data_IF_194761303432
#
_entry.id   IF_194761303432
#
_cell.length_a   1.000
_cell.length_b   1.000
_cell.length_c   1.000
_cell.angle_alpha   90.00
_cell.angle_beta   90.00
_cell.angle_gamma   90.00
#
_symmetry.space_group_name_H-M   'P 1'
#
loop_
_entity.id
_entity.type
_entity.pdbx_description
1 polymer ?
#
# COMPACT_ATOMS: atom_id res chain seq x y z
N UNK A 1 26.93 -66.86 22.87
CA UNK A 1 26.81 -66.67 21.65
C UNK A 1 25.81 -65.42 21.53
N UNK A 2 26.04 -63.99 21.28
CA UNK A 2 25.96 -63.17 20.42
C UNK A 2 24.87 -62.05 21.55
N UNK A 3 25.01 -61.00 21.04
CA UNK A 3 24.47 -59.66 22.14
C UNK A 3 22.86 -59.78 20.98
N UNK A 4 21.86 -59.01 21.69
CA UNK A 4 21.50 -57.80 21.33
C UNK A 4 20.49 -57.09 22.51
N UNK A 5 21.45 -55.65 23.49
CA UNK A 5 20.67 -54.57 23.92
C UNK A 5 19.92 -53.75 22.99
N UNK A 6 18.52 -53.85 22.77
CA UNK A 6 17.99 -52.34 21.54
C UNK A 6 18.31 -51.87 22.72
N UNK A 7 19.04 -50.47 22.44
CA UNK A 7 19.06 -49.46 22.69
C UNK A 7 18.16 -48.37 22.14
N UNK A 8 17.02 -47.99 22.12
CA UNK A 8 16.26 -47.12 21.34
C UNK A 8 17.15 -45.39 21.82
N UNK A 9 17.97 -45.21 21.02
CA UNK A 9 17.99 -43.42 21.28
C UNK A 9 16.95 -42.85 20.61
N UNK A 10 15.92 -41.77 21.21
CA UNK A 10 14.97 -41.56 20.75
C UNK A 10 15.67 -40.33 20.70
N UNK A 11 16.48 -39.79 19.35
CA UNK A 11 16.54 -38.57 18.93
C UNK A 11 15.53 -37.18 18.99
N UNK A 12 15.36 -36.32 20.00
CA UNK A 12 14.86 -35.59 19.87
C UNK A 12 14.99 -34.28 19.23
N UNK A 13 14.50 -34.45 17.98
CA UNK A 13 14.93 -33.28 16.72
C UNK A 13 14.30 -32.14 17.29
N UNK A 14 14.88 -30.90 17.57
CA UNK A 14 14.61 -29.88 17.83
C UNK A 14 13.54 -29.05 16.72
N UNK A 15 12.39 -29.62 16.96
CA UNK A 15 11.96 -28.92 15.62
C UNK A 15 12.00 -27.08 15.87
N UNK A 16 13.03 -26.12 15.33
CA UNK A 16 12.56 -25.18 14.70
C UNK A 16 11.11 -24.80 14.01
N UNK A 17 10.40 -24.41 14.93
CA UNK A 17 9.20 -23.76 14.55
C UNK A 17 9.51 -22.66 13.68
N UNK A 18 9.29 -21.79 12.68
CA UNK A 18 9.88 -21.02 12.06
C UNK A 18 8.63 -20.11 13.27
N UNK A 19 9.16 -18.83 13.55
CA UNK A 19 9.10 -18.05 13.91
C UNK A 19 7.60 -16.91 12.94
N UNK A 20 6.86 -17.53 12.89
CA UNK A 20 6.01 -16.33 12.06
C UNK A 20 5.71 -15.21 12.42
N UNK A 21 6.89 -14.60 11.87
CA UNK A 21 7.04 -12.83 12.38
C UNK A 21 5.91 -12.65 11.25
N UNK A 22 4.59 -11.98 12.76
CA UNK A 22 4.01 -11.09 11.90
C UNK A 22 4.21 -9.85 10.97
N UNK A 23 4.54 -10.16 9.52
CA UNK A 23 4.99 -9.26 8.64
C UNK A 23 3.68 -8.18 8.31
N UNK A 24 3.23 -6.81 7.94
CA UNK A 24 2.78 -6.11 7.59
C UNK A 24 1.68 -6.90 6.90
N UNK A 25 -0.01 -7.36 7.66
CA UNK A 25 -1.16 -7.19 7.02
C UNK A 25 -1.18 -6.41 5.99
N UNK A 26 -1.72 -6.78 4.73
CA UNK A 26 -2.34 -6.06 3.94
C UNK A 26 -3.19 -6.46 3.14
N UNK A 27 -4.69 -5.47 3.40
CA UNK A 27 -5.60 -5.64 2.96
C UNK A 27 -5.80 -4.76 1.75
N UNK A 28 -6.78 -4.91 0.85
CA UNK A 28 -6.72 -4.55 -0.52
C UNK A 28 -8.33 -4.43 -0.55
N UNK A 29 -9.05 -3.22 -0.70
CA UNK A 29 -10.17 -3.07 -1.62
C UNK A 29 -10.37 -2.26 -3.08
N UNK A 30 -11.27 -3.19 -3.75
CA UNK A 30 -11.31 -2.40 -4.89
C UNK A 30 -12.62 -2.01 -5.18
N UNK A 31 -12.84 -0.90 -5.48
CA UNK A 31 -14.54 -0.13 -5.72
C UNK A 31 -14.30 0.57 -7.38
N UNK A 32 -15.57 0.44 -7.95
CA UNK A 32 -15.74 1.08 -9.12
C UNK A 32 -17.04 1.75 -9.10
N UNK A 33 -17.03 3.00 -10.03
CA UNK A 33 -17.81 3.56 -10.50
C UNK A 33 -17.88 4.19 -11.84
N UNK A 34 -19.75 3.66 -12.33
CA UNK A 34 -20.02 3.87 -13.68
C UNK A 34 -19.72 5.14 -14.66
N UNK A 35 -19.25 5.06 -16.14
CA UNK A 35 -19.28 5.73 -16.43
C UNK A 35 -20.27 5.65 -18.02
N UNK A 36 -20.32 6.27 -18.88
CA UNK A 36 -20.93 6.03 -20.37
C UNK A 36 -20.90 6.90 -21.21
N UNK A 37 -20.59 6.77 -22.47
CA UNK A 37 -20.37 7.80 -23.60
C UNK A 37 -20.08 7.23 -25.02
N UNK A 38 -20.22 8.00 -25.87
CA UNK A 38 -19.79 7.67 -27.32
C UNK A 38 -18.54 7.40 -27.71
N UNK A 39 -17.95 8.42 -27.32
CA UNK A 39 -16.71 8.71 -27.83
C UNK A 39 -15.44 8.93 -26.97
N UNK A 40 -14.09 9.33 -26.70
CA UNK A 40 -13.07 9.32 -25.76
C UNK A 40 -13.65 10.66 -24.70
N UNK A 41 -13.89 11.87 -25.52
CA UNK A 41 -14.23 13.11 -24.77
C UNK A 41 -15.23 12.92 -24.02
N UNK A 42 -16.28 12.06 -24.43
CA UNK A 42 -17.70 11.75 -23.67
C UNK A 42 -17.01 11.04 -22.24
N UNK A 43 -16.24 9.79 -22.19
CA UNK A 43 -15.63 9.50 -21.20
C UNK A 43 -14.47 10.24 -20.29
N UNK A 44 -14.21 10.76 -20.93
CA UNK A 44 -13.32 12.15 -19.81
C UNK A 44 -14.24 12.98 -19.02
N UNK A 45 -14.71 13.27 -19.48
CA UNK A 45 -16.22 14.08 -19.12
C UNK A 45 -17.14 13.14 -18.02
N UNK A 46 -17.45 12.24 -18.54
CA UNK A 46 -18.23 11.20 -17.42
C UNK A 46 -17.30 11.32 -16.13
N UNK A 47 -16.21 10.96 -16.44
CA UNK A 47 -15.19 10.30 -14.79
C UNK A 47 -14.73 11.79 -14.01
N UNK A 48 -14.92 12.84 -15.40
CA UNK A 48 -14.47 14.55 -14.32
C UNK A 48 -15.80 14.53 -13.91
N UNK A 49 -16.49 14.02 -13.75
CA UNK A 49 -17.99 14.22 -13.12
C UNK A 49 -18.55 13.37 -12.20
N UNK A 50 -18.14 12.07 -12.44
CA UNK A 50 -18.31 10.80 -11.35
C UNK A 50 -17.06 10.30 -10.62
N UNK A 51 -16.43 10.57 -10.80
CA UNK A 51 -14.78 10.02 -9.82
C UNK A 51 -15.24 10.58 -8.60
N UNK A 52 -13.88 10.04 -8.04
CA UNK A 52 -13.79 9.83 -6.83
C UNK A 52 -13.33 11.68 -6.59
N UNK A 53 -13.80 12.36 -5.49
CA UNK A 53 -14.03 13.50 -5.00
C UNK A 53 -12.35 13.76 -4.78
N UNK A 54 -12.07 14.61 -5.31
CA UNK A 54 -10.11 15.77 -5.09
C UNK A 54 -10.31 16.97 -5.04
N UNK A 55 -10.82 17.18 -3.49
CA UNK A 55 -10.56 18.97 -2.91
C UNK A 55 -12.43 18.88 -2.88
N UNK A 56 -12.67 20.26 -2.98
CA UNK A 56 -14.01 20.78 -2.92
C UNK A 56 -14.51 20.70 -3.95
N UNK A 57 -14.17 20.81 -5.31
CA UNK A 57 -14.69 20.99 -6.45
C UNK A 57 -14.70 19.77 -7.61
N UNK A 58 -13.02 19.15 -7.34
CA UNK A 58 -12.66 18.68 -8.64
C UNK A 58 -12.95 17.04 -8.14
N UNK A 59 -12.71 16.05 -9.33
CA UNK A 59 -13.09 14.82 -9.65
C UNK A 59 -12.07 14.47 -9.88
N UNK A 60 -11.19 13.39 -9.81
CA UNK A 60 -10.33 12.24 -10.06
C UNK A 60 -10.51 11.24 -10.81
N UNK A 61 -10.00 10.79 -11.71
CA UNK A 61 -10.09 9.91 -12.95
C UNK A 61 -10.20 8.38 -12.28
N UNK A 62 -9.29 8.03 -11.25
CA UNK A 62 -9.10 6.61 -10.62
C UNK A 62 -8.22 8.16 -9.30
N UNK A 63 -8.79 6.95 -8.10
CA UNK A 63 -7.56 7.08 -6.96
C UNK A 63 -7.35 5.44 -6.01
N UNK A 64 -6.13 5.74 -5.52
CA UNK A 64 -5.70 4.88 -4.22
C UNK A 64 -5.71 5.62 -3.11
N UNK A 65 -6.03 5.44 -2.33
CA UNK A 65 -6.40 5.66 -0.59
C UNK A 65 -5.96 4.62 0.42
N UNK A 66 -5.46 5.15 1.88
CA UNK A 66 -5.04 3.99 2.21
C UNK A 66 -5.19 4.65 3.85
N UNK A 67 -5.05 3.21 4.49
CA UNK A 67 -5.32 3.64 6.31
C UNK A 67 -3.68 2.91 6.77
N UNK A 68 -3.19 3.12 7.46
CA UNK A 68 -1.90 2.51 8.13
C UNK A 68 -1.86 2.46 9.80
N UNK A 69 -2.40 1.35 10.39
CA UNK A 69 -2.40 1.05 11.49
C UNK A 69 -1.28 -0.14 11.98
N UNK A 70 -0.92 0.58 13.38
CA UNK A 70 0.35 -0.31 14.21
C UNK A 70 0.14 -0.69 15.47
N UNK A 71 0.10 -2.00 15.95
CA UNK A 71 0.23 -2.61 17.34
C UNK A 71 1.52 -2.72 17.64
N UNK A 72 1.91 -2.25 18.83
CA UNK A 72 3.50 -1.82 19.06
C UNK A 72 3.36 -2.96 20.30
N UNK A 73 3.88 -4.02 20.30
CA UNK A 73 4.98 -4.76 21.48
C UNK A 73 6.06 -4.18 21.99
N UNK A 74 5.83 -4.11 23.08
CA UNK A 74 6.66 -3.60 24.39
C UNK A 74 7.25 -4.33 25.48
N UNK A 75 8.60 -4.44 25.52
CA UNK A 75 9.50 -5.31 26.61
C UNK A 75 10.21 -3.99 27.14
N UNK A 76 10.13 -4.63 28.95
CA UNK A 76 10.79 -3.89 29.55
C UNK A 76 11.83 -4.88 30.21
N UNK A 77 13.19 -4.22 30.40
CA UNK A 77 14.15 -4.85 31.00
C UNK A 77 15.10 -4.20 31.88
N UNK A 78 15.17 -4.24 32.82
CA UNK A 78 16.25 -3.22 33.97
C UNK A 78 16.17 -1.75 33.38
N UNK A 79 15.07 -1.36 33.62
CA UNK A 79 14.57 -0.08 33.43
C UNK A 79 14.80 0.57 31.70
N UNK A 80 14.79 -0.14 30.74
CA UNK A 80 14.91 -0.20 29.25
C UNK A 80 13.73 -0.85 29.03
N UNK A 81 13.09 -0.08 27.74
CA UNK A 81 12.18 -0.55 27.23
C UNK A 81 12.63 -0.89 25.59
N UNK A 82 12.16 -2.09 24.93
CA UNK A 82 12.47 -2.74 23.20
C UNK A 82 10.98 -2.97 22.93
N UNK A 83 11.12 -2.23 21.82
CA UNK A 83 10.56 -2.95 20.86
C UNK A 83 10.69 -4.08 20.48
N UNK A 84 9.65 -4.62 20.62
CA UNK A 84 9.82 -6.46 20.30
C UNK A 84 9.73 -6.62 19.00
N UNK A 85 7.72 -6.17 18.64
CA UNK A 85 6.99 -6.54 17.69
C UNK A 85 6.50 -5.37 17.30
N UNK A 86 6.13 -4.75 15.98
CA UNK A 86 5.34 -3.68 14.65
C UNK A 86 4.53 -4.73 13.96
N UNK A 87 3.28 -4.75 14.59
CA UNK A 87 2.50 -5.21 13.46
C UNK A 87 1.13 -4.05 13.08
N UNK A 88 1.91 -4.06 11.92
CA UNK A 88 1.23 -3.04 10.90
C UNK A 88 0.14 -3.70 9.94
N UNK A 89 -0.88 -3.01 10.04
CA UNK A 89 -1.88 -3.83 8.88
C UNK A 89 -1.78 -2.12 7.70
N UNK A 90 -1.99 -2.69 6.73
CA UNK A 90 -2.30 -1.64 5.21
C UNK A 90 -3.65 -1.75 4.95
N UNK A 91 -4.63 -0.82 4.90
CA UNK A 91 -5.45 -0.85 4.09
C UNK A 91 -5.66 -0.33 2.75
N UNK A 92 -5.41 -0.74 1.70
CA UNK A 92 -5.31 0.30 0.31
C UNK A 92 -6.89 0.20 -0.46
N UNK A 93 -7.18 1.39 -0.79
CA UNK A 93 -8.21 1.53 -1.29
C UNK A 93 -8.07 1.83 -2.87
N UNK A 94 -8.46 0.91 -3.92
CA UNK A 94 -8.90 1.79 -5.16
C UNK A 94 -9.77 2.15 -5.68
N UNK A 95 -10.25 2.90 -6.37
CA UNK A 95 -11.35 3.07 -7.21
C UNK A 95 -11.62 3.55 -8.67
N UNK A 96 -11.75 3.12 -9.55
CA UNK A 96 -11.71 2.48 -10.93
C UNK A 96 -12.91 3.26 -11.48
N UNK A 97 -12.88 3.85 -12.84
CA UNK A 97 -14.02 4.01 -13.25
C UNK A 97 -13.92 2.58 -14.58
N UNK A 98 -15.88 2.35 -14.55
CA UNK A 98 -16.21 1.22 -15.06
C UNK A 98 -16.99 2.05 -16.48
N UNK A 99 -16.50 1.28 -17.69
CA UNK A 99 -17.43 1.59 -18.57
C UNK A 99 -18.26 0.37 -18.98
N UNK A 100 -19.67 0.90 -18.85
CA UNK A 100 -21.08 0.53 -18.34
C UNK A 100 -21.89 0.14 -19.50
N UNK A 101 -21.57 1.41 -20.57
CA UNK A 101 -22.32 1.96 -22.57
C UNK A 101 -21.37 0.89 -23.07
N UNK A 102 -22.37 0.19 -24.20
CA UNK A 102 -21.46 0.02 -25.28
C UNK A 102 -20.96 0.70 -26.04
N UNK A 103 -19.86 -0.27 -26.28
CA UNK A 103 -18.42 1.18 -26.93
C UNK A 103 -18.13 0.42 -28.58
N UNK A 104 -18.15 1.10 -29.90
CA UNK A 104 -17.26 0.63 -31.07
C UNK A 104 -16.13 -0.42 -30.74
N UNK A 105 -16.01 -1.16 -31.73
CA UNK A 105 -14.38 -1.87 -31.33
C UNK A 105 -13.00 -0.70 -31.09
N UNK A 106 -13.47 -0.07 -31.82
CA UNK A 106 -12.20 0.82 -32.02
C UNK A 106 -12.15 2.08 -30.68
N UNK A 107 -13.43 2.42 -30.09
CA UNK A 107 -13.37 3.60 -28.77
C UNK A 107 -12.94 2.36 -27.58
N UNK A 108 -13.29 0.62 -27.51
CA UNK A 108 -13.32 0.13 -26.40
C UNK A 108 -11.64 -0.50 -26.46
N UNK A 109 -10.98 -0.20 -27.57
CA UNK A 109 -9.77 -0.49 -27.35
C UNK A 109 -8.87 0.29 -26.97
N UNK A 110 -9.05 2.04 -27.53
CA UNK A 110 -8.73 3.02 -26.65
C UNK A 110 -9.01 3.28 -25.45
N UNK A 111 -10.06 2.97 -24.87
CA UNK A 111 -10.58 2.70 -23.68
C UNK A 111 -9.72 1.91 -22.62
N UNK A 112 -9.59 0.57 -23.35
CA UNK A 112 -8.62 -0.90 -22.81
C UNK A 112 -7.06 -0.04 -22.81
N UNK A 113 -6.58 0.50 -23.33
CA UNK A 113 -5.18 0.49 -23.30
C UNK A 113 -5.17 1.99 -22.39
N UNK A 114 -5.84 2.95 -22.32
CA UNK A 114 -6.48 4.44 -21.22
C UNK A 114 -6.33 3.89 -19.81
N UNK A 115 -7.68 2.48 -19.46
CA UNK A 115 -7.77 2.17 -18.56
C UNK A 115 -6.75 1.00 -17.92
N UNK A 116 -5.86 0.36 -18.77
CA UNK A 116 -4.39 0.13 -18.15
C UNK A 116 -3.16 0.63 -17.44
N UNK A 117 -3.18 1.94 -18.28
CA UNK A 117 -2.39 2.93 -18.04
C UNK A 117 -2.71 3.45 -16.90
N UNK A 118 -4.12 3.86 -16.36
CA UNK A 118 -4.66 4.42 -14.76
C UNK A 118 -4.48 3.36 -13.89
N UNK A 119 -4.86 2.17 -13.95
CA UNK A 119 -4.26 1.04 -13.18
C UNK A 119 -2.97 1.04 -13.03
N UNK A 120 -2.18 1.37 -13.79
CA UNK A 120 -0.34 1.02 -13.62
C UNK A 120 0.05 2.18 -12.45
N UNK A 121 -0.62 3.41 -13.08
CA UNK A 121 -0.26 4.45 -12.27
C UNK A 121 -1.22 4.60 -10.56
N UNK A 122 -2.58 4.27 -10.18
CA UNK A 122 -2.75 3.74 -9.07
C UNK A 122 -2.23 2.47 -8.15
N UNK A 123 -1.70 1.50 -9.14
CA UNK A 123 -0.89 0.58 -8.54
C UNK A 123 0.62 0.77 -8.10
N UNK A 124 1.06 2.33 -8.83
CA UNK A 124 2.55 2.57 -7.96
C UNK A 124 2.53 3.20 -6.84
N UNK A 125 1.28 4.08 -6.74
CA UNK A 125 0.86 4.71 -5.47
C UNK A 125 0.32 3.17 -4.00
N UNK A 126 -0.18 2.20 -4.78
CA UNK A 126 -0.25 1.03 -3.55
C UNK A 126 0.98 0.38 -3.62
N UNK A 127 1.94 0.96 -4.10
CA UNK A 127 3.55 -0.49 -4.00
C UNK A 127 4.08 0.98 -3.07
N UNK A 128 4.19 2.14 -3.23
CA UNK A 128 4.90 3.37 -2.49
C UNK A 128 4.35 3.04 -0.83
N UNK A 129 2.80 2.92 -0.68
CA UNK A 129 2.62 2.85 0.38
C UNK A 129 3.01 1.30 1.25
N UNK A 130 2.77 0.09 0.64
CA UNK A 130 3.41 -1.21 0.57
C UNK A 130 4.72 -0.71 1.25
N UNK A 131 5.40 -0.29 0.53
CA UNK A 131 7.06 -0.03 0.56
C UNK A 131 7.38 0.93 2.08
N UNK A 132 6.38 1.69 2.36
CA UNK A 132 6.38 2.89 3.66
C UNK A 132 5.74 1.93 4.78
N UNK A 133 4.99 0.90 4.51
CA UNK A 133 4.79 0.04 5.74
C UNK A 133 6.31 -0.61 5.89
N UNK A 134 7.18 -1.80 5.15
CA UNK A 134 8.22 -2.37 4.84
C UNK A 134 9.25 -1.70 5.80
N UNK A 135 9.35 -0.67 5.26
CA UNK A 135 10.29 0.49 5.71
C UNK A 135 9.97 0.67 7.52
N UNK A 136 8.72 1.28 7.50
CA UNK A 136 8.48 1.25 9.15
C UNK A 136 8.55 0.26 9.99
N UNK A 137 8.57 -1.12 9.73
CA UNK A 137 8.33 -1.74 10.66
C UNK A 137 10.02 -2.49 11.11
N UNK A 138 11.07 -2.17 9.59
CA UNK A 138 12.56 -2.49 9.75
C UNK A 138 13.01 -1.26 10.52
N UNK A 139 12.39 -0.39 10.40
CA UNK A 139 13.19 1.22 11.24
C UNK A 139 12.71 1.12 13.04
N UNK A 140 11.47 0.76 13.35
CA UNK A 140 11.10 0.47 14.78
C UNK A 140 11.03 -0.23 15.66
N UNK A 141 11.63 -1.75 14.65
CA UNK A 141 11.50 -3.12 15.21
C UNK A 141 12.81 -3.26 16.01
N UNK A 142 13.18 -3.54 17.33
CA UNK A 142 14.05 -3.43 17.85
C UNK A 142 14.64 -2.36 18.61
N UNK A 143 14.27 -1.52 18.22
CA UNK A 143 14.05 0.09 18.75
C UNK A 143 14.16 -0.41 20.55
N UNK A 144 15.28 0.13 21.00
CA UNK A 144 15.79 0.22 22.63
C UNK A 144 16.13 1.63 23.16
N UNK A 145 15.39 2.04 24.53
CA UNK A 145 15.36 3.18 24.85
C UNK A 145 15.84 3.23 26.56
N UNK A 146 16.82 3.58 26.72
CA UNK A 146 17.60 3.53 28.51
C UNK A 146 16.35 4.34 29.18
N UNK A 147 16.62 3.78 30.81
CA UNK A 147 15.89 4.79 31.66
C UNK A 147 14.73 5.07 31.19
N UNK A 148 13.47 4.22 30.82
CA UNK A 148 12.40 3.84 30.43
C UNK A 148 11.99 3.33 31.27
N UNK A 149 11.71 2.86 32.40
CA UNK A 149 11.04 2.03 33.59
C UNK A 149 9.38 2.16 33.33
N UNK A 150 8.56 2.72 32.36
CA UNK A 150 7.28 2.60 31.70
C UNK A 150 6.95 2.63 30.34
N UNK A 151 7.93 1.99 29.99
CA UNK A 151 8.15 2.48 27.81
C UNK A 151 7.59 3.72 27.13
N UNK A 152 7.21 4.89 28.41
CA UNK A 152 6.94 6.00 27.23
C UNK A 152 7.68 6.71 26.38
N UNK A 153 9.47 6.46 26.76
CA UNK A 153 9.92 7.37 25.70
C UNK A 153 9.97 6.15 24.70
N UNK A 154 10.32 5.08 24.81
CA UNK A 154 10.19 3.62 23.74
C UNK A 154 9.05 3.86 22.80
N UNK A 155 7.90 4.27 22.66
CA UNK A 155 6.41 4.13 22.80
C UNK A 155 6.73 5.36 21.93
N UNK A 156 6.61 6.41 22.74
CA UNK A 156 6.84 8.46 22.04
C UNK A 156 8.00 8.07 20.96
N UNK A 157 9.21 7.43 20.90
CA UNK A 157 10.29 7.40 19.73
C UNK A 157 9.87 6.72 18.81
N UNK A 158 9.37 5.33 19.22
CA UNK A 158 8.29 4.84 17.98
C UNK A 158 7.53 5.37 17.36
N UNK A 159 6.86 5.90 17.83
CA UNK A 159 5.36 6.52 17.07
C UNK A 159 6.26 8.15 16.11
N UNK A 160 7.20 8.79 16.83
CA UNK A 160 8.04 10.17 16.14
C UNK A 160 8.53 9.26 14.86
N UNK A 161 8.98 7.94 14.98
CA UNK A 161 9.98 7.49 13.61
C UNK A 161 8.80 7.17 12.64
N UNK A 162 7.74 6.50 13.16
CA UNK A 162 6.86 6.04 12.00
C UNK A 162 6.24 7.60 11.58
N UNK A 163 5.47 8.83 11.65
CA UNK A 163 5.66 9.83 11.36
C UNK A 163 6.49 10.13 10.91
N UNK A 164 7.76 10.26 10.99
CA UNK A 164 9.12 11.14 9.84
C UNK A 164 8.79 9.71 8.46
N UNK A 165 8.55 8.47 8.84
CA UNK A 165 8.65 7.21 7.75
C UNK A 165 7.32 7.69 7.03
N UNK A 166 5.93 7.98 7.30
CA UNK A 166 5.06 8.32 6.24
C UNK A 166 5.50 9.81 5.92
N UNK A 167 5.44 10.81 6.52
CA UNK A 167 6.17 12.36 6.03
C UNK A 167 6.87 12.27 4.47
N UNK A 168 7.94 10.95 4.74
CA UNK A 168 8.63 10.94 3.33
C UNK A 168 7.84 10.12 2.39
N UNK A 169 7.23 8.93 2.89
CA UNK A 169 6.56 8.69 1.85
C UNK A 169 5.58 9.43 1.09
N UNK A 170 4.70 10.11 1.89
CA UNK A 170 3.90 10.83 1.20
C UNK A 170 4.49 11.99 0.39
N UNK A 171 5.45 12.49 0.85
CA UNK A 171 6.65 13.15 -0.09
C UNK A 171 6.97 12.34 -1.56
N UNK A 172 6.81 11.30 -1.60
CA UNK A 172 6.89 10.37 -2.70
C UNK A 172 6.00 10.25 -3.64
N UNK A 173 4.84 10.16 -2.65
CA UNK A 173 3.92 9.73 -3.62
C UNK A 173 2.97 10.91 -4.28
N UNK A 174 3.40 12.10 -3.97
CA UNK A 174 3.46 13.65 -4.73
C UNK A 174 4.40 13.90 -5.51
N UNK A 175 5.40 13.85 -5.00
CA UNK A 175 6.36 13.52 -6.09
C UNK A 175 6.16 12.74 -7.61
N UNK A 176 5.46 11.32 -7.13
CA UNK A 176 5.33 10.78 -8.33
C UNK A 176 3.87 11.19 -9.59
N UNK A 177 2.95 11.45 -8.52
CA UNK A 177 1.75 12.76 -8.84
C UNK A 177 2.45 13.91 -9.94
N UNK A 178 3.40 14.52 -9.44
CA UNK A 178 4.13 15.64 -9.80
C UNK A 178 4.90 15.32 -11.32
N UNK A 179 5.21 14.21 -11.22
CA UNK A 179 5.90 13.82 -12.70
C UNK A 179 5.17 13.10 -13.48
N UNK A 180 3.95 12.65 -13.02
CA UNK A 180 3.26 11.94 -14.04
C UNK A 180 2.22 12.80 -14.48
N UNK A 181 1.67 14.05 -13.96
CA UNK A 181 1.07 15.10 -14.54
C UNK A 181 1.44 16.16 -14.78
N UNK A 182 2.94 16.45 -15.16
CA UNK A 182 3.35 17.37 -15.56
C UNK A 182 2.61 17.33 -16.99
N UNK A 183 3.20 18.98 -17.95
CA UNK A 183 2.55 19.14 -19.26
C UNK A 183 3.76 18.06 -20.18
N UNK A 184 3.03 17.49 -21.30
CA UNK A 184 3.76 16.48 -22.06
C UNK A 184 3.88 15.05 -21.07
N UNK A 185 3.17 14.81 -19.68
CA UNK A 185 3.46 13.88 -18.62
C UNK A 185 2.55 12.47 -19.06
N UNK A 186 2.87 11.17 -18.43
CA UNK A 186 2.19 10.09 -18.64
C UNK A 186 0.36 10.31 -18.80
N UNK A 187 0.19 11.15 -17.81
CA UNK A 187 -1.53 11.00 -17.85
C UNK A 187 -2.18 12.15 -18.80
N UNK A 188 -1.23 12.84 -19.29
CA UNK A 188 -2.16 13.13 -20.11
C UNK A 188 -1.66 12.84 -21.38
N UNK A 189 -0.77 12.05 -21.80
CA UNK A 189 -0.67 11.23 -23.54
C UNK A 189 -1.47 10.15 -23.17
N UNK A 190 -2.31 9.25 -22.09
CA UNK A 190 -3.08 8.19 -21.76
C UNK A 190 -4.15 9.03 -21.83
N UNK A 191 -4.99 10.43 -21.74
CA UNK A 191 -6.20 10.98 -21.92
C UNK A 191 -5.81 11.60 -23.12
N UNK A 192 -5.01 11.72 -24.25
CA UNK A 192 -4.92 12.04 -25.19
C UNK A 192 -5.16 11.12 -25.98
N UNK A 193 -4.78 10.03 -25.76
CA UNK A 193 -4.47 8.40 -26.50
C UNK A 193 -5.90 8.10 -26.28
N UNK A 194 -6.58 8.38 -25.26
CA UNK A 194 -8.08 7.99 -25.19
C UNK A 194 -9.59 8.83 -26.22
N UNK A 195 -9.34 10.31 -26.23
CA UNK A 195 -9.92 11.44 -26.86
C UNK A 195 -9.56 11.29 -29.02
N UNK A 196 -8.43 11.39 -29.12
CA UNK A 196 -8.04 10.88 -29.91
C UNK A 196 -8.41 9.75 -30.86
N UNK A 197 -9.68 9.89 -32.45
CA UNK A 197 -10.04 9.08 -33.16
C UNK A 197 -9.09 7.79 -33.53
#
# INVERSE_FOLDING_TARGET
MRLAVLTCLVALGALCAPQASAGTKVLVQTRTYDIAGNSGAALIEAMGSRGPKHGFMTHAIAQTAYTADWELGVIQDKGSCRIRQANGTLSLFYTFPRLASPATPALKERWNRFFAGVRAHEGTHGRIAREMMRVTDRWITGLRVANDPYCYKARSEARRRIQAVYAEYEARQNAFDAREHREGGHVEHLVAALIRP
#
